data_IF_652727858485
#
_entry.id   IF_652727858485
#
_cell.length_a   1.000
_cell.length_b   1.000
_cell.length_c   1.000
_cell.angle_alpha   90.00
_cell.angle_beta   90.00
_cell.angle_gamma   90.00
#
_symmetry.space_group_name_H-M   'P 1'
#
loop_
_entity.id
_entity.type
_entity.pdbx_description
1 polymer ?
#
# COMPACT_ATOMS: atom_id res chain seq x y z
N UNK A 1 -43.25 93.73 8.13
CA UNK A 1 -43.38 93.02 6.55
C UNK A 1 -43.03 93.74 5.14
N UNK A 2 -41.58 93.51 4.37
CA UNK A 2 -41.04 93.16 3.41
C UNK A 2 -39.74 92.22 3.45
N UNK A 3 -39.26 91.54 2.95
CA UNK A 3 -38.59 90.91 3.04
C UNK A 3 -37.62 91.53 1.69
N UNK A 4 -36.29 92.13 2.57
CA UNK A 4 -35.72 92.54 0.97
C UNK A 4 -34.93 90.83 0.90
N UNK A 5 -34.69 90.84 -0.42
CA UNK A 5 -34.19 89.95 -0.93
C UNK A 5 -32.53 90.17 -1.45
N UNK A 6 -31.79 89.35 -0.29
CA UNK A 6 -30.64 89.67 -0.91
C UNK A 6 -30.05 88.81 -2.33
N UNK A 7 -30.04 89.18 -3.96
CA UNK A 7 -29.86 87.96 -4.76
C UNK A 7 -28.26 87.81 -4.60
N UNK A 8 -27.63 86.92 -4.30
CA UNK A 8 -25.97 86.81 -4.30
C UNK A 8 -26.04 86.73 -5.66
N UNK A 9 -25.19 87.91 -6.19
CA UNK A 9 -24.94 87.79 -8.01
C UNK A 9 -23.70 86.74 -7.81
N UNK A 10 -23.23 86.11 -8.95
CA UNK A 10 -21.95 85.58 -9.84
C UNK A 10 -20.70 86.00 -9.64
N UNK A 11 -21.03 87.25 -9.16
CA UNK A 11 -19.45 88.01 -8.59
C UNK A 11 -18.93 87.22 -7.24
N UNK A 12 -20.04 87.44 -6.59
CA UNK A 12 -19.68 86.76 -4.71
C UNK A 12 -19.36 85.50 -4.47
N UNK A 13 -19.99 84.65 -5.88
CA UNK A 13 -19.32 83.12 -5.67
C UNK A 13 -17.65 83.14 -6.18
N UNK A 14 -17.16 83.44 -6.75
CA UNK A 14 -15.91 83.54 -7.34
C UNK A 14 -14.77 84.15 -6.33
N UNK A 15 -14.99 85.18 -5.12
CA UNK A 15 -14.35 85.40 -4.33
C UNK A 15 -14.43 84.76 -3.04
N UNK A 16 -15.05 83.65 -2.87
CA UNK A 16 -15.47 82.78 -1.49
C UNK A 16 -14.64 81.12 -1.74
N UNK A 17 -14.61 80.94 -3.61
CA UNK A 17 -14.35 79.74 -4.20
C UNK A 17 -12.40 79.56 -4.00
N UNK A 18 -11.53 80.75 -4.57
CA UNK A 18 -10.65 81.24 -4.71
C UNK A 18 -9.36 81.01 -3.28
N UNK A 19 -10.33 81.08 -2.31
CA UNK A 19 -9.71 80.75 -1.05
C UNK A 19 -9.79 79.56 -0.43
N UNK A 20 -10.93 78.62 -0.84
CA UNK A 20 -11.33 77.33 -0.55
C UNK A 20 -10.35 76.26 -1.06
N UNK A 21 -10.47 76.50 -2.63
CA UNK A 21 -9.33 75.82 -3.51
C UNK A 21 -7.85 76.03 -3.46
N UNK A 22 -7.09 77.06 -2.96
CA UNK A 22 -5.89 77.14 -2.53
C UNK A 22 -5.86 76.17 -0.99
N UNK A 23 -6.54 76.09 -0.07
CA UNK A 23 -6.44 75.52 1.40
C UNK A 23 -6.65 73.86 0.85
N UNK A 24 -7.12 73.33 -0.23
CA UNK A 24 -7.07 72.30 -0.31
C UNK A 24 -6.13 71.80 -0.82
N UNK A 25 -4.97 72.55 -2.29
CA UNK A 25 -3.77 71.70 -2.43
C UNK A 25 -2.82 71.90 -1.30
N UNK A 26 -2.92 72.68 -0.34
CA UNK A 26 -2.08 72.50 0.82
C UNK A 26 -2.42 70.83 1.69
N UNK A 27 -3.52 70.46 1.77
CA UNK A 27 -3.78 69.27 2.48
C UNK A 27 -3.45 67.75 1.61
N UNK A 28 -2.77 67.92 0.98
CA UNK A 28 -2.45 66.77 0.07
C UNK A 28 -1.00 66.71 -0.05
N UNK A 29 -0.30 66.02 1.30
CA UNK A 29 1.39 65.71 1.21
C UNK A 29 1.62 64.53 0.16
N UNK A 30 2.74 64.98 -0.64
CA UNK A 30 3.25 63.96 -1.76
C UNK A 30 2.96 62.97 -1.08
N UNK A 31 2.32 61.83 -1.29
CA UNK A 31 2.49 60.83 -1.23
C UNK A 31 4.12 60.13 -2.11
N UNK A 32 5.03 60.30 -1.29
CA UNK A 32 6.39 59.36 -1.77
C UNK A 32 5.79 57.92 -2.09
N UNK A 33 5.71 57.50 -3.61
CA UNK A 33 5.41 56.12 -3.28
C UNK A 33 6.66 55.59 -3.93
N UNK A 34 7.28 55.26 -1.89
CA UNK A 34 8.09 54.30 -2.07
C UNK A 34 7.05 53.30 -2.90
N UNK A 35 7.86 53.01 -3.83
CA UNK A 35 7.77 51.41 -4.80
C UNK A 35 7.86 50.57 -3.45
N UNK A 36 6.78 50.32 -3.25
CA UNK A 36 6.83 48.81 -2.44
C UNK A 36 7.14 47.52 -3.42
N UNK A 37 8.22 47.41 -3.53
CA UNK A 37 8.59 46.59 -4.00
C UNK A 37 7.85 44.98 -3.12
N UNK A 38 6.00 45.18 -3.06
CA UNK A 38 6.12 43.74 -2.65
C UNK A 38 7.17 42.61 -3.14
N UNK A 39 7.85 41.48 -2.56
CA UNK A 39 8.67 40.76 -2.53
C UNK A 39 7.91 40.16 -3.68
N UNK A 40 8.17 40.06 -4.84
CA UNK A 40 7.24 39.21 -6.15
C UNK A 40 7.54 38.12 -5.57
N UNK A 41 5.91 37.55 -5.63
CA UNK A 41 5.92 35.97 -4.95
C UNK A 41 6.93 35.55 -6.00
N UNK A 42 7.76 35.23 -5.77
CA UNK A 42 8.33 33.91 -6.02
C UNK A 42 7.67 32.70 -6.52
N UNK A 43 6.60 32.80 -7.46
CA UNK A 43 6.16 31.69 -8.21
C UNK A 43 7.16 30.67 -8.36
N UNK A 44 7.72 30.03 -6.97
CA UNK A 44 8.52 28.74 -7.48
C UNK A 44 7.73 28.06 -8.89
N UNK A 45 7.88 28.34 -9.79
CA UNK A 45 8.03 27.56 -11.21
C UNK A 45 8.77 26.19 -10.52
N UNK A 46 8.54 25.61 -9.56
CA UNK A 46 8.65 23.98 -9.43
C UNK A 46 8.25 23.60 -10.52
N UNK A 47 8.77 22.95 -11.45
CA UNK A 47 9.64 22.45 -12.18
C UNK A 47 8.71 20.65 -11.88
N UNK A 48 7.06 21.25 -12.64
CA UNK A 48 6.71 19.55 -12.20
C UNK A 48 7.93 19.21 -12.76
N UNK A 49 8.53 17.96 -12.36
CA UNK A 49 8.84 16.95 -12.84
C UNK A 49 7.69 16.26 -13.61
N UNK A 50 8.04 15.37 -14.83
CA UNK A 50 7.19 14.53 -15.85
C UNK A 50 6.77 13.41 -14.89
N UNK A 51 5.30 13.82 -14.50
CA UNK A 51 4.89 12.58 -13.80
C UNK A 51 4.71 10.93 -14.19
N UNK A 52 5.33 10.06 -13.28
CA UNK A 52 5.20 8.70 -14.35
C UNK A 52 4.09 8.31 -14.29
N UNK A 53 3.88 7.37 -15.25
CA UNK A 53 2.50 6.94 -15.68
C UNK A 53 2.79 5.43 -15.87
N UNK A 54 2.01 4.34 -15.63
CA UNK A 54 1.18 2.82 -15.79
C UNK A 54 0.48 2.99 -16.81
N UNK A 55 0.23 1.84 -17.64
CA UNK A 55 -0.79 0.96 -18.23
C UNK A 55 -1.14 -0.13 -17.22
N UNK A 56 -2.28 0.27 -16.85
CA UNK A 56 -3.18 -1.18 -16.11
C UNK A 56 -4.23 -1.62 -16.43
N UNK A 57 -4.11 -3.00 -16.22
CA UNK A 57 -5.16 -3.69 -16.31
C UNK A 57 -5.93 -4.43 -15.22
N UNK A 58 -7.58 -4.04 -15.68
CA UNK A 58 -8.39 -4.08 -14.74
C UNK A 58 -9.22 -5.01 -14.80
N UNK A 59 -9.02 -6.70 -14.68
CA UNK A 59 -9.60 -7.71 -14.80
C UNK A 59 -11.11 -7.66 -14.63
N UNK A 60 -11.51 -7.44 -13.61
CA UNK A 60 -12.68 -7.56 -13.43
C UNK A 60 -13.94 -6.87 -14.31
N UNK A 61 -13.17 -5.22 -15.35
CA UNK A 61 -14.15 -3.99 -16.13
C UNK A 61 -13.48 -4.87 -17.06
N UNK A 62 -12.13 -5.43 -17.44
CA UNK A 62 -12.00 -6.14 -18.78
C UNK A 62 -11.35 -4.62 -19.32
N UNK A 63 -10.71 -3.80 -18.62
CA UNK A 63 -10.23 -2.48 -19.22
C UNK A 63 -8.83 -2.33 -19.09
N UNK A 64 -8.01 -1.98 -19.57
CA UNK A 64 -6.78 -1.44 -19.83
C UNK A 64 -6.85 0.12 -19.64
N UNK A 65 -6.43 0.58 -18.62
CA UNK A 65 -6.31 2.46 -18.33
C UNK A 65 -4.72 2.84 -18.26
N UNK A 66 -4.55 4.09 -18.83
CA UNK A 66 -3.06 5.06 -18.52
C UNK A 66 -3.56 5.47 -17.04
N UNK A 67 -2.70 5.04 -16.10
CA UNK A 67 -2.84 5.88 -14.77
C UNK A 67 -1.06 6.44 -14.58
N UNK A 68 -1.65 7.80 -13.44
CA UNK A 68 -0.48 8.12 -13.17
C UNK A 68 0.22 7.37 -12.05
N UNK A 69 1.54 7.23 -11.43
CA UNK A 69 1.85 5.96 -10.57
C UNK A 69 1.05 6.45 -9.64
N UNK A 70 1.23 7.58 -9.05
CA UNK A 70 0.98 8.31 -7.41
C UNK A 70 -0.34 7.83 -7.17
N UNK A 71 -1.43 7.80 -7.94
CA UNK A 71 -2.69 8.49 -8.16
C UNK A 71 -3.20 6.93 -7.99
N UNK A 72 -2.01 5.65 -8.83
CA UNK A 72 -2.65 4.62 -8.67
C UNK A 72 -2.55 3.73 -6.98
N UNK A 73 -1.20 4.26 -6.70
CA UNK A 73 -0.34 3.80 -5.71
C UNK A 73 -1.59 4.48 -4.26
N UNK A 74 -2.61 5.41 -4.49
CA UNK A 74 -3.22 5.52 -3.27
C UNK A 74 -4.02 4.64 -3.05
N UNK A 75 -4.63 3.89 -4.26
CA UNK A 75 -5.53 2.79 -4.67
C UNK A 75 -5.21 1.43 -4.05
N UNK A 76 -3.57 1.35 -4.78
CA UNK A 76 -2.75 0.41 -3.88
C UNK A 76 -3.09 -0.24 -2.51
N UNK A 77 -2.89 0.93 -1.46
CA UNK A 77 -2.27 1.30 -0.37
C UNK A 77 -3.54 0.87 0.45
N UNK A 78 -4.48 1.72 -0.32
CA UNK A 78 -5.92 1.57 0.12
C UNK A 78 -6.66 0.30 0.25
N UNK A 79 -6.40 -0.55 -0.71
CA UNK A 79 -6.65 -1.92 -1.09
C UNK A 79 -5.92 -3.10 -0.21
N UNK A 80 -4.84 -2.87 0.43
CA UNK A 80 -3.49 -3.79 0.90
C UNK A 80 -3.24 -3.69 2.54
N UNK A 81 -4.14 -2.29 2.87
CA UNK A 81 -3.86 -1.93 4.72
C UNK A 81 -5.03 -1.48 4.71
N UNK A 82 -5.01 -1.26 6.18
CA UNK A 82 -6.31 -0.15 7.21
C UNK A 82 -5.81 0.88 6.98
N UNK A 83 -6.48 1.79 6.82
CA UNK A 83 -6.16 3.72 7.12
C UNK A 83 -6.02 3.31 8.87
N UNK A 84 -6.28 2.56 9.52
CA UNK A 84 -6.00 3.07 10.72
C UNK A 84 -4.76 2.65 11.07
N UNK A 85 -4.16 1.75 10.37
CA UNK A 85 -2.55 1.40 10.87
C UNK A 85 -1.65 2.66 10.67
N UNK A 86 -0.80 2.84 11.37
CA UNK A 86 0.27 3.78 11.47
C UNK A 86 1.07 4.27 10.05
N UNK A 87 0.85 5.81 10.57
CA UNK A 87 1.40 6.39 9.14
C UNK A 87 2.60 5.74 8.29
N UNK A 88 3.30 5.47 9.44
CA UNK A 88 5.31 5.12 8.75
C UNK A 88 4.76 3.43 8.28
N UNK A 89 3.94 2.74 8.61
CA UNK A 89 3.44 1.59 8.25
C UNK A 89 2.63 1.65 6.90
N UNK A 90 1.80 2.60 6.69
CA UNK A 90 1.28 3.13 5.31
C UNK A 90 2.29 3.80 4.06
N UNK A 91 3.42 4.63 4.73
CA UNK A 91 4.49 4.74 4.14
C UNK A 91 5.64 3.71 3.58
N UNK A 92 5.89 2.67 4.48
CA UNK A 92 6.42 1.40 3.69
C UNK A 92 5.42 0.63 2.93
N UNK A 93 4.32 0.78 2.58
CA UNK A 93 3.83 -0.03 1.73
C UNK A 93 3.68 0.78 0.56
N UNK A 94 3.32 2.18 0.68
CA UNK A 94 3.53 3.21 -0.36
C UNK A 94 4.83 2.49 -1.08
N UNK A 95 5.73 2.81 -0.71
CA UNK A 95 7.37 2.58 -1.29
C UNK A 95 7.48 1.22 -1.49
N UNK A 96 7.25 0.26 -1.02
CA UNK A 96 6.68 -1.31 -1.30
C UNK A 96 5.69 -1.45 -3.06
N UNK A 97 4.67 -0.31 -2.89
CA UNK A 97 4.17 -0.83 -3.83
C UNK A 97 4.25 -0.17 -5.52
N UNK A 98 5.43 1.31 -4.72
CA UNK A 98 5.87 2.09 -6.24
C UNK A 98 7.04 0.99 -6.65
N UNK A 99 7.54 0.07 -4.98
CA UNK A 99 8.97 -0.21 -6.44
C UNK A 99 8.73 -1.44 -6.60
N UNK A 100 7.54 -2.26 -6.57
CA UNK A 100 6.57 -3.22 -7.14
C UNK A 100 5.90 -2.81 -8.48
N UNK A 101 5.09 -1.93 -8.74
CA UNK A 101 4.70 -1.97 -10.20
C UNK A 101 5.85 -0.81 -10.87
N UNK A 102 7.08 -0.32 -10.62
CA UNK A 102 8.20 0.51 -11.45
C UNK A 102 8.72 -0.67 -11.87
N UNK A 103 9.16 -1.99 -10.82
CA UNK A 103 9.91 -2.80 -11.62
C UNK A 103 9.04 -3.76 -12.33
N UNK A 104 7.64 -3.97 -12.40
CA UNK A 104 7.27 -4.76 -13.16
C UNK A 104 6.84 -3.99 -14.65
N UNK A 105 6.59 -2.76 -14.70
CA UNK A 105 6.51 -2.03 -15.95
C UNK A 105 8.33 -1.90 -16.59
N UNK A 106 9.25 -2.13 -15.97
CA UNK A 106 10.42 -2.37 -16.41
C UNK A 106 10.85 -3.77 -16.67
N UNK A 107 10.15 -5.00 -16.57
CA UNK A 107 10.31 -6.01 -16.67
C UNK A 107 11.33 -7.13 -15.59
N UNK A 108 11.95 -6.55 -14.87
CA UNK A 108 12.58 -7.20 -13.86
C UNK A 108 11.85 -8.39 -13.19
N UNK A 109 10.51 -8.81 -12.58
CA UNK A 109 10.11 -9.49 -12.35
C UNK A 109 8.03 -9.96 -13.15
N UNK A 110 7.80 -10.93 -13.14
CA UNK A 110 6.51 -11.01 -13.55
C UNK A 110 6.40 -11.25 -14.90
N UNK A 111 5.78 -11.63 -15.46
CA UNK A 111 4.83 -11.92 -16.79
C UNK A 111 4.12 -10.36 -17.08
N UNK A 112 3.84 -10.16 -18.33
CA UNK A 112 2.69 -9.08 -18.87
C UNK A 112 1.64 -10.19 -19.83
N UNK A 113 1.88 -11.51 -20.15
CA UNK A 113 1.51 -11.58 -20.99
C UNK A 113 -0.05 -11.80 -20.30
N UNK A 114 -0.24 -11.82 -19.21
CA UNK A 114 -1.78 -11.93 -19.02
C UNK A 114 -2.66 -10.70 -19.06
N UNK A 115 -2.09 -9.95 -18.81
CA UNK A 115 -2.12 -8.19 -19.15
C UNK A 115 -2.32 -7.55 -20.37
N UNK A 116 -2.35 -8.71 -21.47
CA UNK A 116 -2.28 -8.12 -22.58
C UNK A 116 -1.50 -6.83 -23.21
N UNK A 117 -0.47 -6.54 -22.24
CA UNK A 117 0.71 -6.05 -22.92
C UNK A 117 0.52 -4.61 -21.99
N UNK A 118 -0.18 -4.60 -20.90
CA UNK A 118 -0.49 -3.68 -19.82
C UNK A 118 1.05 -3.96 -18.41
N UNK A 119 1.31 -2.77 -17.93
CA UNK A 119 2.55 -2.89 -17.15
C UNK A 119 2.29 -3.44 -16.02
N UNK A 120 1.17 -3.34 -15.15
CA UNK A 120 0.56 -4.40 -14.62
C UNK A 120 -1.05 -4.49 -14.20
N UNK A 121 -1.51 -5.51 -13.11
CA UNK A 121 -2.97 -5.68 -12.75
C UNK A 121 -3.47 -5.26 -11.75
N UNK A 122 -4.47 -5.05 -11.24
CA UNK A 122 -5.81 -5.09 -10.11
C UNK A 122 -5.74 -6.45 -9.77
N UNK A 123 -5.45 -7.68 -10.23
CA UNK A 123 -5.78 -8.84 -9.57
C UNK A 123 -4.65 -9.11 -7.98
N UNK A 124 -5.33 -9.48 -7.03
CA UNK A 124 -4.19 -9.44 -5.68
C UNK A 124 -3.54 -10.53 -5.98
N UNK A 125 -4.09 -12.15 -6.66
CA UNK A 125 -3.89 -13.19 -7.00
C UNK A 125 -2.34 -13.25 -8.11
N UNK A 126 -2.05 -12.02 -8.98
CA UNK A 126 -0.95 -11.68 -9.82
C UNK A 126 -0.26 -10.73 -9.48
N UNK A 127 -0.97 -9.37 -9.18
CA UNK A 127 0.21 -8.58 -8.63
C UNK A 127 -0.66 -7.94 -7.60
N UNK A 128 -1.20 -6.64 -7.27
CA UNK A 128 -1.73 -6.22 -6.29
C UNK A 128 -3.38 -5.63 -6.44
N UNK A 129 -3.62 -5.76 -4.66
CA UNK A 129 -5.09 -5.08 -5.19
C UNK A 129 -4.95 -4.00 -5.29
N UNK A 130 -6.11 -3.28 -5.58
CA UNK A 130 -6.58 -1.75 -5.80
C UNK A 130 -7.57 -1.50 -5.52
N UNK A 131 -8.05 -0.66 -5.16
CA UNK A 131 -9.67 -0.09 -4.84
C UNK A 131 -9.76 1.03 -5.30
N UNK A 132 -10.97 1.99 -6.22
CA UNK A 132 -11.39 3.16 -6.66
C UNK A 132 -11.65 3.87 -5.14
N UNK A 133 -11.69 5.33 -5.20
CA UNK A 133 -11.76 5.92 -4.19
C UNK A 133 -13.12 6.03 -4.40
N UNK A 134 -14.10 5.83 -4.78
CA UNK A 134 -15.80 5.87 -5.30
C UNK A 134 -15.99 4.39 -4.04
N UNK A 135 -14.77 3.43 -4.39
CA UNK A 135 -15.16 2.20 -3.34
C UNK A 135 -15.33 2.29 -2.56
N UNK A 136 -13.55 2.72 -2.30
CA UNK A 136 -13.27 2.97 -0.96
C UNK A 136 -14.18 3.30 0.10
N UNK A 137 -14.78 4.61 -0.50
CA UNK A 137 -15.43 5.48 0.34
C UNK A 137 -16.82 4.65 0.66
N UNK A 138 -17.37 4.09 -0.99
CA UNK A 138 -19.21 3.37 -0.36
C UNK A 138 -18.69 2.29 0.72
N UNK A 139 -17.70 1.33 0.91
CA UNK A 139 -17.90 0.03 1.51
C UNK A 139 -16.87 0.14 2.57
N UNK A 140 -15.43 0.88 2.80
CA UNK A 140 -14.48 0.93 3.77
C UNK A 140 -14.32 1.85 4.81
N UNK A 141 -13.64 3.30 4.16
CA UNK A 141 -13.07 4.12 4.53
C UNK A 141 -14.08 5.36 4.46
N UNK A 142 -13.45 6.58 5.02
CA UNK A 142 -14.35 7.95 4.99
C UNK A 142 -13.07 8.88 4.40
N UNK A 143 -13.55 9.80 3.59
CA UNK A 143 -12.32 11.15 3.65
C UNK A 143 -11.08 11.21 4.18
N UNK A 144 -11.13 11.28 5.22
CA UNK A 144 -10.13 11.47 6.32
C UNK A 144 -9.25 10.50 6.23
N UNK A 145 -9.74 9.11 6.07
CA UNK A 145 -9.09 7.67 6.10
C UNK A 145 -8.52 7.71 4.76
N UNK A 146 -8.87 8.34 3.44
CA UNK A 146 -8.54 8.59 2.22
C UNK A 146 -7.89 9.96 1.85
N UNK A 147 -7.73 10.35 2.81
CA UNK A 147 -6.49 11.87 2.76
C UNK A 147 -5.29 11.33 3.57
N UNK A 148 -5.00 10.21 4.48
CA UNK A 148 -4.27 10.10 5.17
C UNK A 148 -3.21 8.92 4.22
N UNK A 149 -3.71 8.37 3.70
CA UNK A 149 -3.71 7.13 2.78
C UNK A 149 -2.69 8.19 1.44
N UNK A 150 -3.32 9.28 1.08
CA UNK A 150 -2.89 9.71 -0.23
C UNK A 150 -1.69 10.53 0.80
N UNK A 151 -1.77 11.45 1.74
CA UNK A 151 -0.29 11.57 2.62
C UNK A 151 0.49 10.62 2.29
N UNK A 152 0.62 9.57 2.89
CA UNK A 152 1.61 8.39 2.89
C UNK A 152 2.41 8.05 1.56
N UNK A 153 1.61 8.35 0.47
CA UNK A 153 2.05 7.88 -1.01
C UNK A 153 2.65 9.23 -1.15
N UNK A 154 2.23 10.27 -1.09
CA UNK A 154 2.96 11.54 -1.73
C UNK A 154 4.35 12.63 -0.77
N UNK A 155 4.00 11.99 0.81
CA UNK A 155 5.14 11.80 1.33
C UNK A 155 6.56 11.06 1.23
N UNK A 156 6.28 9.98 0.84
CA UNK A 156 7.09 8.88 -0.43
C UNK A 156 7.26 9.42 -1.76
N UNK A 157 7.06 10.24 -2.04
CA UNK A 157 7.31 10.23 -3.85
C UNK A 157 8.17 10.18 -4.16
N UNK A 158 8.62 9.28 -5.29
CA UNK A 158 9.80 8.25 -5.84
C UNK A 158 10.66 7.94 -4.88
N UNK A 159 10.21 7.40 -3.67
CA UNK A 159 11.07 6.41 -3.11
C UNK A 159 10.90 5.46 -3.31
N UNK A 160 11.89 4.54 -3.46
CA UNK A 160 11.75 3.04 -4.01
C UNK A 160 12.89 2.10 -3.17
N UNK A 161 12.54 1.21 -2.96
CA UNK A 161 14.04 0.40 -2.44
C UNK A 161 14.52 -0.50 -3.78
N UNK A 162 15.84 -0.81 -3.48
CA UNK A 162 16.90 -1.62 -4.29
C UNK A 162 17.56 -2.28 -3.46
N UNK A 163 18.65 -2.99 -4.27
CA UNK A 163 19.43 -3.68 -4.05
C UNK A 163 20.18 -4.12 -5.09
N UNK A 164 21.80 -3.44 -4.74
CA UNK A 164 22.89 -3.35 -5.67
C UNK A 164 22.34 -2.49 -7.14
N UNK A 165 21.74 -1.62 -6.95
CA UNK A 165 21.01 -0.18 -7.65
C UNK A 165 20.22 -1.46 -8.88
N UNK A 166 19.27 -1.95 -8.65
CA UNK A 166 18.29 -2.48 -8.92
C UNK A 166 17.17 -2.74 -8.61
N UNK A 167 15.90 -2.19 -8.72
CA UNK A 167 14.52 -2.44 -7.92
C UNK A 167 14.18 -3.84 -7.55
N UNK A 168 14.09 -3.78 -6.17
CA UNK A 168 13.86 -5.29 -5.78
C UNK A 168 12.66 -5.80 -5.46
N UNK A 169 12.26 -7.08 -5.80
CA UNK A 169 10.73 -7.42 -5.50
C UNK A 169 9.72 -7.82 -4.00
N UNK A 170 9.43 -6.78 -3.94
CA UNK A 170 8.94 -6.45 -2.36
C UNK A 170 8.20 -7.23 -2.15
N UNK A 171 8.04 -8.26 -1.52
CA UNK A 171 6.79 -9.14 -1.63
C UNK A 171 6.34 -9.04 -0.24
N UNK A 172 5.03 -8.73 0.19
CA UNK A 172 4.35 -8.28 1.14
C UNK A 172 3.36 -9.28 1.83
N UNK A 173 2.57 -9.46 2.61
CA UNK A 173 1.68 -10.08 3.06
C UNK A 173 0.88 -9.36 4.71
N UNK A 174 -0.21 -10.05 4.91
CA UNK A 174 -0.82 -9.50 5.96
C UNK A 174 -0.19 -9.78 7.23
N UNK A 175 -0.10 -11.15 7.68
CA UNK A 175 0.18 -11.25 9.04
C UNK A 175 1.47 -12.46 9.19
N UNK A 176 2.48 -11.96 9.58
CA UNK A 176 3.63 -13.13 9.54
C UNK A 176 3.60 -14.66 10.25
N UNK A 177 2.78 -14.33 11.33
CA UNK A 177 2.90 -15.37 12.55
C UNK A 177 4.08 -15.95 13.25
N UNK A 178 4.89 -14.98 13.60
CA UNK A 178 6.32 -14.86 14.40
C UNK A 178 7.59 -14.79 13.43
N UNK A 179 7.26 -15.09 12.65
CA UNK A 179 8.77 -14.92 11.11
C UNK A 179 8.22 -14.79 10.37
N UNK A 180 8.75 -14.08 9.37
CA UNK A 180 9.31 -14.26 8.10
C UNK A 180 9.68 -15.74 7.43
N UNK A 181 9.52 -15.70 5.80
CA UNK A 181 9.86 -17.23 5.24
C UNK A 181 10.75 -16.40 3.88
N UNK A 182 11.88 -17.43 4.12
CA UNK A 182 12.85 -17.16 2.84
C UNK A 182 11.94 -17.90 1.29
N UNK A 183 12.08 -16.65 0.03
CA UNK A 183 11.21 -17.07 -0.96
C UNK A 183 11.68 -18.59 -1.42
N UNK A 184 12.41 -19.28 -1.13
CA UNK A 184 13.13 -20.35 -1.71
C UNK A 184 11.74 -21.56 -1.57
N UNK A 185 11.99 -21.15 -0.19
CA UNK A 185 10.79 -22.25 0.95
C UNK A 185 9.55 -22.20 0.25
N UNK A 186 8.64 -21.10 -0.31
CA UNK A 186 7.55 -21.14 -0.93
C UNK A 186 7.37 -21.19 -2.22
N UNK A 187 8.19 -20.30 -3.02
CA UNK A 187 8.52 -20.65 -4.69
C UNK A 187 9.23 -21.55 -5.21
N UNK A 188 9.80 -22.46 -4.47
CA UNK A 188 10.91 -23.77 -4.79
C UNK A 188 11.80 -22.84 -6.31
N UNK A 189 12.22 -21.77 -5.57
CA UNK A 189 13.47 -21.26 -6.66
C UNK A 189 14.78 -21.78 -6.30
N UNK A 190 15.50 -21.84 -7.23
CA UNK A 190 17.03 -22.62 -6.91
C UNK A 190 17.97 -21.50 -6.38
N UNK A 191 17.88 -20.35 -6.82
CA UNK A 191 18.62 -19.31 -6.63
C UNK A 191 17.99 -18.47 -5.51
N UNK A 192 18.90 -17.99 -4.61
CA UNK A 192 18.68 -17.47 -3.06
C UNK A 192 18.29 -15.66 -3.63
N UNK A 193 17.45 -15.25 -2.79
CA UNK A 193 16.84 -14.04 -3.08
C UNK A 193 17.54 -13.02 -1.99
N UNK A 194 18.78 -12.83 -1.95
CA UNK A 194 19.23 -11.98 -0.47
C UNK A 194 18.67 -11.18 0.00
N UNK A 195 17.66 -10.22 -0.42
CA UNK A 195 17.05 -9.44 0.37
C UNK A 195 15.81 -9.96 1.01
N UNK A 196 15.43 -11.02 0.37
CA UNK A 196 14.12 -12.16 0.95
C UNK A 196 14.50 -12.89 1.74
N UNK A 197 14.90 -12.57 3.04
CA UNK A 197 15.31 -13.50 4.16
C UNK A 197 14.03 -13.62 5.01
N UNK A 198 14.29 -14.98 5.81
CA UNK A 198 13.83 -14.73 6.93
C UNK A 198 14.12 -14.18 8.17
N UNK A 199 13.43 -13.44 8.53
CA UNK A 199 13.76 -12.40 10.23
C UNK A 199 12.07 -12.86 10.83
N UNK A 200 12.61 -12.70 12.01
CA UNK A 200 11.81 -12.48 13.31
C UNK A 200 10.51 -11.58 12.93
N UNK A 201 9.21 -11.31 13.50
CA UNK A 201 8.42 -10.06 13.68
C UNK A 201 8.06 -10.06 14.77
N UNK A 202 7.43 -8.95 14.97
CA UNK A 202 7.19 -7.96 16.44
C UNK A 202 5.34 -9.13 16.76
N UNK A 203 5.27 -9.18 17.74
CA UNK A 203 3.79 -9.99 18.37
C UNK A 203 2.88 -9.37 17.44
N UNK A 204 2.00 -10.04 16.80
CA UNK A 204 1.02 -10.12 15.84
C UNK A 204 -0.26 -10.56 16.24
N UNK A 205 -0.15 -10.83 16.70
CA UNK A 205 -1.29 -11.85 17.65
C UNK A 205 -2.90 -11.27 17.86
N UNK A 206 -2.54 -9.70 18.32
CA UNK A 206 -3.89 -8.67 18.27
C UNK A 206 -4.26 -8.19 17.16
N UNK A 207 -3.55 -9.07 15.99
CA UNK A 207 -4.30 -8.12 14.96
C UNK A 207 -5.64 -9.34 14.12
N UNK A 208 -6.46 -8.93 13.80
CA UNK A 208 -7.85 -9.60 12.94
C UNK A 208 -7.19 -10.55 11.85
N UNK A 209 -7.65 -11.89 11.86
CA UNK A 209 -7.23 -12.95 10.80
C UNK A 209 -5.88 -13.14 11.47
N UNK A 210 -5.23 -12.92 12.86
CA UNK A 210 -3.86 -13.68 13.03
C UNK A 210 -3.57 -15.18 13.47
N UNK A 211 -5.19 -15.95 13.61
CA UNK A 211 -5.24 -17.03 13.76
C UNK A 211 -6.85 -17.67 13.39
N UNK A 212 -6.61 -18.82 12.62
CA UNK A 212 -7.77 -19.01 11.83
C UNK A 212 -7.79 -20.63 12.05
N UNK A 213 -8.69 -21.29 12.95
CA UNK A 213 -9.05 -22.90 13.03
C UNK A 213 -10.41 -23.03 11.75
N UNK A 214 -9.89 -24.10 11.53
CA UNK A 214 -11.19 -24.77 10.71
C UNK A 214 -10.63 -26.87 10.72
N UNK A 215 -12.10 -26.93 10.80
CA UNK A 215 -12.46 -28.47 11.31
C UNK A 215 -12.98 -28.92 9.79
N UNK A 216 -12.45 -29.84 9.63
CA UNK A 216 -12.57 -31.40 8.71
C UNK A 216 -13.09 -31.99 8.61
N UNK A 217 -14.08 -33.06 8.47
CA UNK A 217 -14.22 -34.65 8.24
C UNK A 217 -13.01 -35.44 7.73
N UNK A 218 -12.80 -36.21 7.48
CA UNK A 218 -12.05 -37.11 6.49
C UNK A 218 -12.58 -37.19 5.49
N UNK A 219 -13.58 -36.89 5.35
CA UNK A 219 -14.23 -37.62 3.86
C UNK A 219 -14.41 -36.15 3.10
N UNK A 220 -14.25 -34.97 3.82
CA UNK A 220 -14.08 -33.53 3.09
C UNK A 220 -12.46 -33.80 2.65
N UNK A 221 -11.67 -33.79 3.53
CA UNK A 221 -10.10 -33.77 3.45
C UNK A 221 -9.90 -35.17 1.63
N UNK A 222 -10.62 -36.32 1.90
CA UNK A 222 -9.93 -37.16 1.06
C UNK A 222 -10.64 -36.76 -0.39
N UNK A 223 -12.07 -35.76 -0.38
CA UNK A 223 -12.67 -35.39 -1.41
C UNK A 223 -11.63 -34.41 -1.93
N UNK A 224 -11.17 -33.21 -1.47
CA UNK A 224 -10.43 -32.26 -1.74
C UNK A 224 -9.36 -32.43 -2.43
N UNK A 225 -8.63 -33.98 -1.22
CA UNK A 225 -6.63 -34.17 -1.64
C UNK A 225 -7.34 -34.91 -3.56
N UNK A 226 -7.99 -35.71 -3.71
CA UNK A 226 -8.68 -36.09 -4.99
C UNK A 226 -9.48 -35.23 -6.04
N UNK A 227 -9.45 -33.74 -5.62
CA UNK A 227 -9.42 -32.76 -6.88
C UNK A 227 -7.91 -32.91 -7.67
N UNK A 228 -6.87 -32.71 -6.92
CA UNK A 228 -6.07 -32.89 -7.38
C UNK A 228 -4.82 -34.17 -7.89
N UNK A 229 -5.04 -35.07 -6.81
CA UNK A 229 -4.69 -36.41 -7.05
C UNK A 229 -5.78 -37.39 -7.61
N UNK A 230 -6.89 -37.61 -8.55
CA UNK A 230 -7.87 -38.26 -8.79
C UNK A 230 -7.23 -39.98 -9.13
N UNK A 231 -6.05 -40.43 -9.18
CA UNK A 231 -6.57 -42.05 -8.82
C UNK A 231 -5.75 -42.48 -7.59
N UNK A 232 -5.58 -41.47 -6.52
CA UNK A 232 -5.11 -42.05 -5.34
C UNK A 232 -5.99 -42.69 -4.92
N UNK A 233 -5.50 -43.85 -3.89
CA UNK A 233 -6.67 -45.07 -3.30
C UNK A 233 -6.43 -44.56 -2.01
N UNK A 234 -7.74 -43.98 -1.22
CA UNK A 234 -7.17 -44.36 0.28
C UNK A 234 -7.75 -45.28 1.06
N UNK A 235 -7.13 -45.91 2.20
CA UNK A 235 -7.90 -46.99 2.83
C UNK A 235 -8.63 -46.52 3.96
N UNK A 236 -9.46 -47.64 4.20
CA UNK A 236 -10.65 -47.18 5.24
C UNK A 236 -10.50 -46.64 6.42
N UNK A 237 -8.92 -46.68 7.16
CA UNK A 237 -8.29 -45.82 8.13
C UNK A 237 -7.31 -44.79 7.74
N UNK A 238 -7.50 -43.40 7.62
CA UNK A 238 -6.45 -42.62 6.87
C UNK A 238 -5.94 -41.71 8.38
N UNK A 239 -4.50 -41.41 7.96
CA UNK A 239 -3.90 -40.37 8.82
C UNK A 239 -3.50 -38.95 8.30
N UNK A 240 -2.72 -38.52 9.13
CA UNK A 240 -2.26 -37.16 8.71
C UNK A 240 -1.07 -37.01 9.31
N UNK A 241 0.16 -36.16 8.61
CA UNK A 241 1.49 -35.93 9.53
C UNK A 241 1.94 -34.55 8.62
N UNK A 242 2.44 -33.77 9.55
CA UNK A 242 3.54 -32.80 9.29
C UNK A 242 4.71 -33.29 9.19
N UNK A 243 5.68 -34.09 7.75
CA UNK A 243 6.65 -34.39 7.68
C UNK A 243 8.27 -33.06 7.56
N UNK A 244 7.79 -32.27 7.57
CA UNK A 244 9.22 -31.34 7.60
C UNK A 244 8.24 -29.79 7.95
N UNK A 245 9.65 -28.79 8.13
CA UNK A 245 9.39 -27.63 8.55
C UNK A 245 10.40 -26.70 7.63
N UNK A 246 10.15 -25.74 6.86
CA UNK A 246 11.01 -24.71 6.93
C UNK A 246 11.94 -24.33 7.93
N UNK A 247 12.87 -23.43 8.15
CA UNK A 247 13.56 -22.57 9.00
C UNK A 247 12.59 -21.71 9.88
N UNK A 248 11.88 -21.23 9.17
CA UNK A 248 10.92 -19.99 9.97
C UNK A 248 9.56 -21.18 11.07
N UNK A 249 9.63 -22.05 10.63
CA UNK A 249 8.73 -23.38 11.47
C UNK A 249 7.33 -23.31 10.78
N UNK A 250 7.33 -22.66 9.45
CA UNK A 250 6.11 -23.34 8.56
C UNK A 250 6.17 -24.75 8.05
N UNK A 251 5.26 -25.38 7.97
CA UNK A 251 5.21 -26.34 6.94
C UNK A 251 5.67 -26.76 5.42
N UNK A 252 6.63 -27.00 5.61
CA UNK A 252 7.41 -27.65 4.61
C UNK A 252 6.71 -28.53 3.14
N UNK A 253 6.12 -29.84 4.00
CA UNK A 253 5.87 -30.89 3.64
C UNK A 253 4.71 -31.49 4.55
N UNK A 254 3.77 -31.90 3.74
CA UNK A 254 2.31 -32.61 4.69
C UNK A 254 2.33 -33.87 3.82
N UNK A 255 1.48 -35.14 4.70
CA UNK A 255 1.39 -35.87 4.31
C UNK A 255 -0.26 -36.35 4.59
N UNK A 256 -1.39 -36.86 3.84
CA UNK A 256 -2.20 -37.43 4.19
C UNK A 256 -2.46 -38.72 3.48
N UNK A 257 -2.53 -39.77 4.43
CA UNK A 257 -2.52 -41.30 4.01
C UNK A 257 -1.41 -41.54 3.09
N UNK A 258 -1.30 -41.55 1.92
CA UNK A 258 -0.42 -41.99 0.56
C UNK A 258 0.21 -40.75 0.24
N UNK A 259 -0.28 -40.01 0.33
CA UNK A 259 0.18 -38.19 -0.54
C UNK A 259 0.64 -37.66 0.49
N UNK A 260 2.08 -36.69 -0.14
CA UNK A 260 2.55 -36.03 0.35
C UNK A 260 2.56 -34.60 -0.84
N UNK A 261 2.67 -34.00 -0.33
CA UNK A 261 2.69 -32.66 -0.96
C UNK A 261 3.18 -31.62 -0.09
N UNK A 262 3.46 -30.19 -0.92
CA UNK A 262 3.85 -29.16 -0.07
C UNK A 262 3.07 -28.38 0.63
N UNK A 263 2.80 -27.73 1.86
CA UNK A 263 2.60 -27.02 2.72
C UNK A 263 1.77 -25.97 1.78
N UNK A 264 2.42 -25.38 0.83
CA UNK A 264 1.94 -24.58 -0.13
C UNK A 264 0.69 -24.99 -0.96
N UNK A 265 1.17 -26.18 -1.33
CA UNK A 265 -0.06 -26.82 -1.88
C UNK A 265 -1.24 -27.61 -1.29
N UNK A 266 -0.96 -27.85 0.07
CA UNK A 266 -1.85 -27.70 1.30
C UNK A 266 -2.70 -26.67 1.55
N UNK A 267 -2.00 -25.53 1.83
CA UNK A 267 -2.77 -24.03 1.97
C UNK A 267 -3.69 -24.21 0.60
N UNK A 268 -3.52 -23.77 -0.64
CA UNK A 268 -3.81 -23.54 -1.49
C UNK A 268 -5.30 -24.69 -1.70
N UNK A 269 -5.22 -25.93 -1.54
CA UNK A 269 -5.92 -26.96 -1.60
C UNK A 269 -7.17 -27.03 -0.21
N UNK A 270 -6.51 -26.36 0.88
CA UNK A 270 -7.90 -26.22 1.77
C UNK A 270 -8.41 -24.84 1.81
N UNK A 271 -7.93 -23.74 1.41
CA UNK A 271 -8.36 -22.44 1.52
C UNK A 271 -7.71 -21.76 2.73
N UNK A 272 -6.42 -22.58 2.90
CA UNK A 272 -6.32 -21.94 4.57
C UNK A 272 -5.20 -20.76 4.00
N UNK A 273 -4.96 -20.23 5.61
CA UNK A 273 -4.49 -18.79 5.73
C UNK A 273 -3.02 -18.49 5.21
N UNK A 274 -2.42 -19.55 5.76
CA UNK A 274 -0.70 -19.71 6.06
C UNK A 274 -0.75 -21.11 5.76
N UNK A 275 0.81 -21.51 5.56
CA UNK A 275 1.45 -22.53 5.67
C UNK A 275 1.84 -22.94 7.20
N UNK A 276 1.38 -21.62 8.54
CA UNK A 276 2.01 -22.26 9.71
C UNK A 276 1.00 -22.57 9.97
N UNK A 277 0.84 -24.39 10.58
CA UNK A 277 -0.24 -24.91 10.80
C UNK A 277 -0.05 -25.39 11.91
N UNK A 278 -0.76 -25.93 12.98
CA UNK A 278 -0.89 -27.22 14.02
C UNK A 278 -1.92 -27.91 13.48
N UNK A 279 -1.53 -29.08 14.06
CA UNK A 279 -2.94 -29.94 13.52
C UNK A 279 -3.42 -30.44 15.07
N UNK A 280 -4.72 -31.14 15.44
CA UNK A 280 -5.82 -31.37 16.19
C UNK A 280 -6.27 -32.02 16.19
N UNK A 281 -6.78 -32.80 16.41
CA UNK A 281 -7.20 -34.39 16.46
C UNK A 281 -8.38 -34.85 17.24
N UNK A 282 -9.94 -33.87 17.35
CA UNK A 282 -10.56 -33.71 18.49
C UNK A 282 -11.43 -35.02 18.47
N UNK A 283 -11.82 -35.72 17.36
CA UNK A 283 -11.90 -36.82 17.54
C UNK A 283 -11.71 -37.77 16.35
N UNK A 284 -12.16 -39.14 16.37
CA UNK A 284 -11.75 -40.16 15.29
C UNK A 284 -11.92 -39.69 13.87
N UNK A 285 -13.01 -38.82 13.68
CA UNK A 285 -13.76 -38.50 12.34
C UNK A 285 -13.29 -37.51 11.63
N UNK A 286 -12.23 -36.54 12.78
CA UNK A 286 -12.44 -35.00 12.15
C UNK A 286 -10.95 -34.93 12.56
N UNK A 287 -10.40 -33.69 11.98
CA UNK A 287 -9.59 -33.20 11.75
C UNK A 287 -9.14 -31.62 12.26
N UNK A 288 -9.13 -30.94 13.18
CA UNK A 288 -8.93 -29.64 12.65
C UNK A 288 -7.51 -28.73 12.71
N UNK A 289 -7.83 -28.08 11.65
CA UNK A 289 -6.21 -27.36 11.12
C UNK A 289 -6.37 -25.95 11.96
N UNK A 290 -5.48 -25.57 12.30
CA UNK A 290 -5.30 -23.91 12.87
C UNK A 290 -4.04 -23.66 12.37
N UNK A 291 -4.30 -22.05 11.70
CA UNK A 291 -3.06 -21.76 11.15
C UNK A 291 -2.41 -20.20 11.45
N UNK A 292 -1.57 -19.85 11.82
CA UNK A 292 -1.04 -18.51 12.17
C UNK A 292 -0.29 -18.30 11.02
N UNK A 293 -0.77 -16.91 11.18
CA UNK A 293 -0.79 -15.79 10.20
C UNK A 293 -1.61 -15.68 8.55
N UNK A 294 -1.30 -14.66 8.19
CA UNK A 294 -2.12 -14.53 6.67
C UNK A 294 -1.04 -14.41 5.67
N UNK A 295 -1.02 -14.95 4.81
CA UNK A 295 -0.11 -15.15 3.66
C UNK A 295 1.02 -15.79 3.28
N UNK A 296 1.85 -15.48 2.10
CA UNK A 296 2.79 -16.46 2.03
C UNK A 296 3.91 -16.38 3.08
N UNK A 297 4.13 -15.64 3.97
CA UNK A 297 5.34 -15.08 4.58
C UNK A 297 6.48 -14.34 4.27
N UNK A 298 6.69 -14.33 3.20
CA UNK A 298 7.89 -13.44 2.55
C UNK A 298 8.11 -12.01 2.39
N UNK A 299 8.79 -11.49 2.58
CA UNK A 299 9.27 -10.22 2.64
C UNK A 299 8.27 -9.41 3.64
N UNK A 300 7.92 -8.31 3.77
CA UNK A 300 7.13 -7.35 4.66
C UNK A 300 5.87 -7.89 4.77
N UNK A 301 5.82 -7.88 6.69
CA UNK A 301 4.39 -8.28 6.85
C UNK A 301 3.86 -6.66 7.08
N UNK A 302 2.75 -6.76 7.17
CA UNK A 302 1.97 -5.42 6.87
C UNK A 302 1.49 -4.99 8.72
N UNK A 303 0.97 -6.74 9.64
CA UNK A 303 0.96 -6.11 10.94
C UNK A 303 1.97 -5.89 11.35
N UNK A 304 3.22 -6.95 11.18
CA UNK A 304 4.56 -5.73 12.03
C UNK A 304 4.98 -5.03 11.64
N UNK A 305 4.87 -4.58 10.09
CA UNK A 305 5.08 -3.22 9.96
C UNK A 305 4.23 -1.67 10.39
N UNK A 306 3.05 -2.48 11.00
CA UNK A 306 1.60 -1.23 12.27
C UNK A 306 2.76 -1.81 13.55
N UNK A 307 3.39 -2.65 14.17
CA UNK A 307 3.83 -2.94 15.19
C UNK A 307 4.87 -2.12 15.31
N UNK A 308 5.97 -2.03 14.54
CA UNK A 308 7.20 -1.39 14.54
C UNK A 308 6.65 -0.14 14.58
N UNK A 309 5.98 0.46 13.52
CA UNK A 309 5.77 1.70 13.81
C UNK A 309 4.92 2.39 15.12
N UNK A 310 4.21 1.48 15.53
CA UNK A 310 3.84 1.99 16.83
C UNK A 310 5.05 1.65 17.77
N UNK A 311 6.50 1.25 17.77
CA UNK A 311 7.26 0.98 18.56
C UNK A 311 8.05 2.41 17.84
N UNK A 312 8.07 3.26 17.35
CA UNK A 312 8.60 4.53 16.70
C UNK A 312 9.47 4.64 15.66
N UNK A 313 9.21 3.16 14.42
CA UNK A 313 10.28 2.59 13.65
C UNK A 313 9.83 3.92 12.61
N UNK A 314 10.84 4.12 11.72
CA UNK A 314 10.16 4.80 10.35
C UNK A 314 10.13 3.87 9.27
N UNK A 315 9.86 4.79 8.00
CA UNK A 315 9.00 3.11 7.08
C UNK A 315 10.46 2.72 6.29
N UNK A 316 11.57 3.81 6.49
CA UNK A 316 12.61 3.48 6.60
C UNK A 316 13.42 1.96 7.00
N UNK A 317 13.64 2.25 8.53
CA UNK A 317 13.81 1.53 9.16
C UNK A 317 12.74 -0.22 8.88
N UNK A 318 11.46 0.31 8.98
CA UNK A 318 10.50 -0.80 8.50
C UNK A 318 11.04 -1.64 7.75
N UNK A 319 11.35 -1.11 6.22
CA UNK A 319 11.70 -1.62 4.77
C UNK A 319 12.88 -2.10 5.31
N UNK A 320 14.02 -1.42 5.55
CA UNK A 320 15.63 -2.43 5.95
C UNK A 320 15.31 -3.47 6.74
N UNK A 321 14.23 -3.53 7.47
CA UNK A 321 14.28 -4.91 8.85
C UNK A 321 13.45 -6.21 8.00
N UNK A 322 12.51 -5.48 7.05
CA UNK A 322 12.01 -6.61 6.04
C UNK A 322 12.65 -7.55 4.86
N UNK A 323 13.71 -6.04 4.17
CA UNK A 323 14.32 -6.83 3.04
C UNK A 323 15.63 -5.73 3.15
N UNK A 324 16.68 -7.48 3.76
CA UNK A 324 17.96 -8.07 3.83
C UNK A 324 19.01 -7.05 3.03
N UNK A 325 19.96 -6.03 3.39
CA UNK A 325 21.00 -5.53 2.90
C UNK A 325 20.22 -4.57 1.34
N UNK A 326 18.91 -3.88 1.35
CA UNK A 326 18.47 -3.31 0.51
C UNK A 326 18.86 -1.65 0.81
N UNK A 327 18.65 -0.43 0.15
CA UNK A 327 18.68 0.72 0.05
C UNK A 327 17.05 1.38 -0.12
N UNK A 328 16.85 2.16 0.59
CA UNK A 328 15.75 3.52 0.57
C UNK A 328 15.97 4.71 -0.22
N UNK A 329 15.64 4.93 -1.52
CA UNK A 329 16.67 5.62 -2.26
C UNK A 329 15.86 6.57 -2.98
N UNK A 330 16.05 7.62 -3.61
CA UNK A 330 15.08 8.61 -4.12
C UNK A 330 15.64 8.50 -5.93
N UNK A 331 14.48 7.79 -6.65
CA UNK A 331 14.31 8.07 -8.10
C UNK A 331 14.69 9.72 -8.60
N UNK A 332 15.54 9.51 -9.48
CA UNK A 332 15.86 10.77 -10.37
C UNK A 332 14.62 10.41 -11.27
N UNK A 333 13.41 11.17 -11.68
CA UNK A 333 13.01 11.57 -12.70
C UNK A 333 13.44 11.41 -14.35
#
# INVERSE_FOLDING_TARGET
MVKKEYRIKAEDIVLLILPLAFLLLFLIKPQNQEINKQPAAEEEHRHMEPEITLTVYNPTESLIVESKLEEYLVGVVAAEMPPSFDLEALKAQAVAARTYALGRAEGYYGSTASHFGADICTDPGHCQAWISKERFLEVYGDESDWEKIEKAVNDTRNIVVTYGDVLINPLFHSNSGGATEDAREVWAISESVPYLQSVFSPDESSYPDYEKTQLYSWNELVRKVKTRYPNTKFPSSIDMEIEAYTVSGRVASIRIGSVTMSGTEFRELFGLRSTNIILSFPSPESVEITTIGYGHGVGMSQCGADALAREGYSYEDILKYYYSGVEVEEIAQ
#
